data_IF_497096332390
#
_entry.id   IF_497096332390
#
_cell.length_a   1.000
_cell.length_b   1.000
_cell.length_c   1.000
_cell.angle_alpha   90.00
_cell.angle_beta   90.00
_cell.angle_gamma   90.00
#
_symmetry.space_group_name_H-M   'P 1'
#
loop_
_entity.id
_entity.type
_entity.pdbx_description
1 polymer ?
#
# COMPACT_ATOMS: atom_id res chain seq x y z
N UNK A 1 4.94 -29.49 -42.23
CA UNK A 1 6.01 -29.13 -42.05
C UNK A 1 5.12 -28.08 -40.62
N UNK A 2 5.59 -28.87 -39.76
CA UNK A 2 4.75 -28.56 -38.31
C UNK A 2 6.10 -27.76 -37.27
N UNK A 3 5.81 -26.17 -37.17
CA UNK A 3 6.85 -25.61 -36.20
C UNK A 3 7.14 -26.62 -34.59
N UNK A 4 8.25 -26.69 -34.38
CA UNK A 4 8.43 -27.20 -32.74
C UNK A 4 9.22 -25.93 -32.13
N UNK A 5 8.71 -24.84 -31.61
CA UNK A 5 9.12 -24.44 -30.68
C UNK A 5 8.50 -23.38 -29.71
N UNK A 6 7.13 -23.86 -29.11
CA UNK A 6 6.60 -23.25 -28.16
C UNK A 6 6.16 -24.54 -26.92
N UNK A 7 7.21 -24.51 -26.07
CA UNK A 7 7.02 -25.69 -25.09
C UNK A 7 6.09 -24.62 -23.74
N UNK A 8 5.31 -24.90 -23.07
CA UNK A 8 4.72 -23.74 -22.38
C UNK A 8 5.87 -23.97 -21.01
N UNK A 9 6.66 -22.56 -20.58
CA UNK A 9 7.32 -22.73 -19.36
C UNK A 9 6.28 -23.19 -18.40
N UNK A 10 6.89 -23.73 -16.96
CA UNK A 10 5.91 -23.84 -16.01
C UNK A 10 5.69 -22.85 -15.35
N UNK A 11 3.72 -22.93 -15.04
CA UNK A 11 2.88 -22.16 -14.52
C UNK A 11 4.43 -20.81 -13.56
N UNK A 12 4.05 -20.03 -14.06
CA UNK A 12 4.72 -18.76 -13.18
C UNK A 12 3.50 -17.90 -11.98
N UNK A 13 4.02 -18.62 -10.64
CA UNK A 13 2.52 -18.13 -9.88
C UNK A 13 3.17 -16.97 -9.96
N UNK A 14 2.47 -16.19 -10.11
CA UNK A 14 2.49 -14.46 -9.77
C UNK A 14 1.98 -13.87 -8.02
N UNK A 15 3.11 -12.90 -7.70
CA UNK A 15 3.09 -12.69 -6.15
C UNK A 15 1.87 -12.01 -6.23
N UNK A 16 1.34 -11.72 -4.90
CA UNK A 16 0.41 -10.65 -5.29
C UNK A 16 0.66 -9.05 -5.32
N UNK A 17 1.87 -8.77 -5.21
CA UNK A 17 2.67 -7.46 -5.33
C UNK A 17 2.38 -7.39 -6.88
N UNK A 18 2.87 -8.48 -7.86
CA UNK A 18 2.96 -8.43 -9.17
C UNK A 18 2.06 -8.33 -10.01
N UNK A 19 1.01 -9.00 -9.41
CA UNK A 19 -0.61 -8.80 -9.99
C UNK A 19 -1.30 -7.32 -9.56
N UNK A 20 -1.10 -6.98 -8.45
CA UNK A 20 -0.97 -5.61 -8.18
C UNK A 20 -0.70 -4.11 -9.08
N UNK A 21 0.44 -4.50 -9.16
CA UNK A 21 1.76 -3.66 -10.28
C UNK A 21 0.97 -3.63 -11.32
N UNK A 22 0.88 -4.76 -12.54
CA UNK A 22 -0.03 -5.20 -13.40
C UNK A 22 -1.37 -5.29 -13.85
N UNK A 23 -2.19 -5.04 -12.60
CA UNK A 23 -3.93 -4.66 -12.65
C UNK A 23 -3.72 -3.11 -12.99
N UNK A 24 -3.09 -2.62 -11.70
CA UNK A 24 -3.34 -1.09 -12.01
C UNK A 24 -2.83 0.04 -12.69
N UNK A 25 -1.82 -0.37 -13.59
CA UNK A 25 -1.75 -0.20 -14.84
C UNK A 25 -2.60 -0.25 -16.23
N UNK A 26 -3.66 -1.16 -16.27
CA UNK A 26 -3.95 -1.26 -17.56
C UNK A 26 -3.24 -2.30 -18.29
N UNK A 27 -2.46 -3.05 -17.43
CA UNK A 27 -1.71 -4.46 -18.25
C UNK A 27 -2.03 -5.44 -18.35
N UNK A 28 -2.55 -5.77 -19.56
CA UNK A 28 -3.13 -7.30 -19.70
C UNK A 28 -2.32 -8.14 -20.05
N UNK A 29 -2.10 -9.88 -19.15
CA UNK A 29 -1.40 -10.90 -19.71
C UNK A 29 -1.30 -11.60 -20.65
N UNK A 30 -0.50 -11.84 -21.79
CA UNK A 30 -0.78 -12.46 -22.95
C UNK A 30 0.23 -13.52 -23.53
N UNK A 31 -0.28 -14.36 -22.93
CA UNK A 31 1.00 -15.92 -22.95
C UNK A 31 2.38 -15.51 -22.22
N UNK A 32 2.10 -14.92 -20.41
CA UNK A 32 3.56 -14.87 -20.28
C UNK A 32 3.97 -13.35 -20.19
N UNK A 33 3.37 -12.33 -21.09
CA UNK A 33 4.07 -11.34 -21.53
C UNK A 33 3.10 -10.04 -21.26
N UNK A 34 3.25 -9.56 -19.68
CA UNK A 34 2.78 -8.19 -20.24
C UNK A 34 2.63 -6.84 -21.04
N UNK A 35 1.45 -6.72 -21.21
CA UNK A 35 0.93 -5.83 -22.58
C UNK A 35 0.39 -4.29 -21.96
N UNK A 36 0.99 -2.91 -21.85
CA UNK A 36 0.35 -1.98 -21.35
C UNK A 36 0.25 -1.21 -22.62
N UNK A 37 -0.97 -0.38 -22.69
CA UNK A 37 -1.12 0.54 -23.21
C UNK A 37 0.14 1.51 -23.57
N UNK A 38 0.55 2.18 -24.84
CA UNK A 38 1.25 2.68 -24.88
C UNK A 38 1.39 4.39 -24.49
N UNK A 39 1.29 4.72 -23.45
CA UNK A 39 0.96 6.18 -22.76
C UNK A 39 1.30 6.54 -21.40
N UNK A 40 2.41 6.76 -21.24
CA UNK A 40 3.16 7.79 -19.92
C UNK A 40 3.15 6.38 -19.10
N UNK A 41 3.84 5.23 -18.71
CA UNK A 41 4.41 4.70 -17.28
C UNK A 41 4.67 5.88 -16.06
N UNK A 42 3.79 6.96 -15.90
CA UNK A 42 4.56 7.64 -15.09
C UNK A 42 3.92 7.16 -13.77
N UNK A 43 4.94 6.97 -13.16
CA UNK A 43 4.77 6.29 -11.57
C UNK A 43 3.62 7.67 -10.67
N UNK A 44 2.64 7.24 -10.47
CA UNK A 44 1.99 8.20 -9.58
C UNK A 44 2.62 7.72 -8.05
N UNK A 45 2.03 8.58 -7.04
CA UNK A 45 2.75 8.75 -5.73
C UNK A 45 1.24 8.40 -5.35
N UNK A 46 1.07 6.91 -4.64
CA UNK A 46 0.06 6.55 -4.04
C UNK A 46 0.25 6.89 -2.28
N UNK A 47 -0.79 8.26 -1.29
CA UNK A 47 -0.68 8.77 -0.45
C UNK A 47 -2.07 7.68 0.33
N UNK A 48 -1.80 6.87 1.22
CA UNK A 48 -2.30 6.04 2.37
C UNK A 48 -2.94 7.31 3.46
N UNK A 49 -4.45 7.42 3.53
CA UNK A 49 -4.57 8.06 4.86
C UNK A 49 -5.40 6.75 5.57
N UNK A 50 -4.83 6.75 6.89
CA UNK A 50 -4.70 5.46 7.45
C UNK A 50 -5.84 5.97 8.43
N UNK A 51 -6.38 7.06 8.99
CA UNK A 51 -7.70 7.68 9.92
C UNK A 51 -8.36 8.11 9.45
N UNK A 52 -7.84 9.46 9.19
CA UNK A 52 -9.04 10.51 8.87
C UNK A 52 -9.67 10.80 10.31
N UNK A 53 -10.22 11.59 9.87
CA UNK A 53 -11.72 12.30 11.42
C UNK A 53 -11.94 11.42 11.88
N UNK A 54 -12.35 10.11 11.53
CA UNK A 54 -13.04 9.10 11.97
C UNK A 54 -12.55 8.61 13.63
N UNK A 55 -14.12 8.87 14.20
CA UNK A 55 -13.95 8.62 15.73
C UNK A 55 -13.18 7.24 15.83
N UNK A 56 -12.72 7.11 16.93
CA UNK A 56 -12.25 5.91 17.76
C UNK A 56 -13.72 5.18 17.81
N UNK A 57 -13.44 3.96 17.68
CA UNK A 57 -13.72 2.86 17.74
C UNK A 57 -15.13 2.66 16.50
N UNK A 58 -15.49 3.75 15.49
CA UNK A 58 -16.31 3.63 14.23
C UNK A 58 -15.31 3.06 13.49
N UNK A 59 -14.21 1.80 13.82
CA UNK A 59 -14.03 0.72 13.06
C UNK A 59 -12.81 0.15 13.84
N UNK A 60 -13.14 -1.47 13.71
CA UNK A 60 -12.22 -2.57 14.35
C UNK A 60 -10.77 -2.24 13.94
N UNK A 61 -10.84 -1.97 13.06
CA UNK A 61 -9.46 -1.96 12.17
C UNK A 61 -8.87 -0.51 12.19
N UNK A 62 -9.60 0.69 13.15
CA UNK A 62 -9.00 1.90 12.90
C UNK A 62 -8.16 2.32 13.84
N UNK A 63 -6.35 2.69 13.22
CA UNK A 63 -5.55 2.89 14.17
C UNK A 63 -5.87 3.90 14.89
N UNK A 64 -5.61 4.01 16.60
CA UNK A 64 -5.46 5.25 17.18
C UNK A 64 -4.49 5.33 18.12
N UNK A 65 -3.60 3.72 17.99
CA UNK A 65 -2.14 4.09 19.00
C UNK A 65 -1.33 3.96 18.45
N UNK A 66 -0.03 4.27 18.70
CA UNK A 66 1.43 4.34 17.92
C UNK A 66 1.50 2.80 17.07
N UNK A 67 1.46 2.25 17.84
CA UNK A 67 1.78 0.63 17.36
C UNK A 67 0.66 0.39 16.33
N UNK A 68 -0.65 0.39 16.62
CA UNK A 68 -1.27 0.17 15.48
C UNK A 68 -1.39 1.37 14.08
N UNK A 69 -0.41 2.17 14.18
CA UNK A 69 -0.58 3.28 13.16
C UNK A 69 0.29 2.49 12.44
N UNK A 70 1.94 1.85 13.40
CA UNK A 70 2.99 1.57 13.00
C UNK A 70 2.94 0.43 11.90
N UNK A 71 2.20 -0.63 12.52
CA UNK A 71 1.71 -1.67 11.68
C UNK A 71 0.29 -1.26 10.53
N UNK A 72 -0.44 0.08 10.63
CA UNK A 72 -1.16 -0.09 9.12
C UNK A 72 -0.43 0.67 8.29
N UNK A 73 0.61 1.52 8.40
CA UNK A 73 1.91 1.65 7.68
C UNK A 73 2.77 0.78 6.86
N UNK A 74 3.44 -0.39 8.01
CA UNK A 74 3.96 -1.13 7.29
C UNK A 74 3.31 -1.95 6.22
N UNK A 75 1.75 -1.63 6.32
CA UNK A 75 0.68 -2.62 5.28
C UNK A 75 0.47 -2.18 4.23
N UNK A 76 0.33 -1.07 4.70
CA UNK A 76 0.10 0.04 3.53
C UNK A 76 1.43 0.52 2.38
N UNK A 77 2.27 0.10 2.98
CA UNK A 77 3.81 0.16 2.00
C UNK A 77 3.69 -0.74 1.52
N UNK A 78 3.96 -1.71 1.99
CA UNK A 78 3.68 -3.25 1.78
C UNK A 78 2.47 -3.64 0.05
N UNK A 79 1.71 -3.09 0.57
CA UNK A 79 0.05 -2.64 -0.84
C UNK A 79 0.75 -1.36 -1.83
N UNK A 80 2.23 -1.04 -2.07
CA UNK A 80 2.60 0.02 -2.51
C UNK A 80 1.70 1.72 -2.51
N UNK A 81 1.97 1.86 -1.65
CA UNK A 81 2.00 3.18 -0.48
C UNK A 81 3.12 3.58 -0.39
N UNK A 82 3.23 4.79 -1.16
CA UNK A 82 4.80 5.80 -1.10
C UNK A 82 4.12 6.70 0.00
N UNK A 83 3.57 7.24 0.25
CA UNK A 83 3.62 8.18 1.69
C UNK A 83 2.14 8.16 2.24
N UNK A 84 2.21 8.24 3.43
CA UNK A 84 1.37 7.80 4.85
C UNK A 84 0.77 9.01 5.32
N UNK A 85 -0.40 8.86 5.56
CA UNK A 85 -1.23 9.69 6.15
C UNK A 85 -1.73 10.01 7.16
N UNK A 86 -1.70 10.76 8.53
CA UNK A 86 -2.43 10.22 9.91
C UNK A 86 -2.86 11.86 10.34
N UNK A 87 -3.79 11.65 11.11
CA UNK A 87 -4.27 12.02 12.62
C UNK A 87 -3.96 11.65 13.58
N UNK A 88 -3.19 12.39 13.98
CA UNK A 88 -2.67 11.94 14.99
C UNK A 88 -3.44 12.00 16.49
N UNK A 89 -3.48 11.18 17.33
CA UNK A 89 -4.46 11.54 18.92
C UNK A 89 -3.37 11.98 20.12
N UNK A 90 -4.49 12.69 20.76
CA UNK A 90 -3.31 12.47 21.90
C UNK A 90 -3.80 11.62 23.05
N UNK A 91 -3.59 11.09 24.28
CA UNK A 91 -4.17 10.51 24.84
C UNK A 91 -5.19 10.52 25.98
N UNK A 92 -6.06 11.45 25.18
CA UNK A 92 -7.46 11.57 25.81
C UNK A 92 -8.35 10.77 24.48
N UNK A 93 -7.84 10.64 23.60
CA UNK A 93 -8.18 10.21 22.28
C UNK A 93 -8.57 11.54 21.00
N UNK A 94 -8.43 12.80 21.28
CA UNK A 94 -8.81 14.16 20.77
C UNK A 94 -7.87 14.40 19.30
N UNK A 95 -8.03 14.76 18.37
CA UNK A 95 -7.22 14.95 17.30
C UNK A 95 -6.18 16.14 17.84
N UNK A 96 -4.49 15.96 17.82
CA UNK A 96 -3.74 16.56 18.36
C UNK A 96 -2.60 16.51 17.11
N UNK A 97 -2.29 18.40 17.12
CA UNK A 97 -0.68 18.68 16.48
C UNK A 97 0.15 18.92 17.68
N UNK A 98 0.33 18.27 19.12
CA UNK A 98 0.93 18.84 19.77
C UNK A 98 2.97 17.73 19.30
N UNK A 99 3.78 18.57 19.62
CA UNK A 99 5.25 17.58 18.69
C UNK A 99 5.05 16.91 19.80
N UNK A 100 4.74 16.47 21.19
CA UNK A 100 5.06 15.19 21.42
C UNK A 100 4.44 14.06 21.28
N UNK A 101 2.98 14.15 20.86
CA UNK A 101 1.64 13.39 20.21
C UNK A 101 2.34 12.91 18.81
N UNK A 102 2.70 13.81 17.83
CA UNK A 102 3.04 13.93 16.85
C UNK A 102 4.42 13.20 16.66
N UNK A 103 5.70 13.21 17.80
CA UNK A 103 6.98 12.37 17.82
C UNK A 103 6.61 10.92 18.23
N UNK A 104 5.54 10.97 18.71
CA UNK A 104 5.40 9.24 19.33
C UNK A 104 4.95 8.64 18.43
N UNK A 105 3.99 9.03 17.26
CA UNK A 105 3.32 8.24 16.29
C UNK A 105 4.53 8.34 15.07
N UNK A 106 5.09 9.25 15.17
CA UNK A 106 6.08 9.23 13.63
C UNK A 106 7.27 8.18 14.18
N UNK A 107 7.83 8.28 15.25
CA UNK A 107 9.28 7.33 15.56
C UNK A 107 8.54 5.78 15.59
N UNK A 108 7.34 5.18 15.99
CA UNK A 108 6.47 4.50 16.15
C UNK A 108 6.38 3.70 14.29
N UNK A 109 5.99 4.79 13.79
CA UNK A 109 5.75 4.45 12.30
C UNK A 109 7.22 4.23 11.73
N UNK A 110 8.31 5.19 11.87
CA UNK A 110 9.67 5.10 11.66
C UNK A 110 10.50 3.75 11.61
N UNK A 111 10.08 3.68 12.88
CA UNK A 111 10.32 1.64 13.51
C UNK A 111 9.90 0.93 13.09
N UNK A 112 8.87 0.74 11.82
CA UNK A 112 8.15 -0.69 11.50
C UNK A 112 8.71 -0.45 10.31
#
# INVERSE_FOLDING_TARGET
MSDPAIRPSAAFEWSRRDFLVVAGLGVCTLGGCGVAPSGSTETRLLKAALNGGRQPGSHPALPTTPDAFAEAARRSVEAGAGAIHVHVRDPAAAESVRAEDVARVVTAVRAA
#
